data_IF_587010719212
#
_entry.id   IF_587010719212
#
_cell.length_a   1.000
_cell.length_b   1.000
_cell.length_c   1.000
_cell.angle_alpha   90.00
_cell.angle_beta   90.00
_cell.angle_gamma   90.00
#
_symmetry.space_group_name_H-M   'P 1'
#
loop_
_entity.id
_entity.type
_entity.pdbx_description
1 polymer ?
#
# COMPACT_ATOMS: atom_id res chain seq x y z
N UNK A 1 -5.68 23.02 -12.75
CA UNK A 1 -3.92 22.42 -11.70
C UNK A 1 -3.86 21.41 -10.87
N UNK A 2 -3.30 20.00 -11.45
CA UNK A 2 -2.87 18.97 -11.05
C UNK A 2 -1.40 19.21 -9.86
N UNK A 3 -2.45 19.73 -8.95
CA UNK A 3 -1.32 19.99 -7.44
C UNK A 3 -0.82 18.50 -7.33
N UNK A 4 0.01 18.36 -7.51
CA UNK A 4 0.49 16.92 -7.10
C UNK A 4 0.77 17.24 -5.72
N UNK A 5 0.28 16.91 -4.63
CA UNK A 5 0.03 16.97 -3.30
C UNK A 5 1.15 15.87 -2.56
N UNK A 6 2.33 16.40 -1.66
CA UNK A 6 3.19 15.33 -1.48
C UNK A 6 2.87 15.45 -0.18
N UNK A 7 3.48 14.07 0.79
CA UNK A 7 2.45 13.73 2.23
C UNK A 7 4.12 13.01 2.58
N UNK A 8 5.00 13.70 3.21
CA UNK A 8 6.19 12.72 4.09
C UNK A 8 5.56 12.04 5.54
N UNK A 9 6.36 11.04 5.65
CA UNK A 9 5.59 9.80 6.18
C UNK A 9 7.18 8.91 6.39
N UNK A 10 6.85 8.05 7.62
CA UNK A 10 7.88 6.72 7.73
C UNK A 10 7.69 5.91 6.96
N UNK A 11 8.12 5.10 6.41
CA UNK A 11 7.96 3.90 5.38
C UNK A 11 8.94 2.62 6.11
N UNK A 12 8.69 1.67 5.51
CA UNK A 12 10.01 0.46 5.57
C UNK A 12 10.70 0.60 4.41
N UNK A 13 12.45 0.47 4.40
CA UNK A 13 12.90 0.18 3.30
C UNK A 13 13.06 -1.70 3.46
N UNK A 14 12.13 -2.27 2.74
CA UNK A 14 12.31 -4.02 2.51
C UNK A 14 12.02 -4.21 1.38
N UNK A 15 13.73 -4.72 1.42
CA UNK A 15 14.12 -5.54 -0.03
C UNK A 15 13.52 -6.84 -0.21
N UNK A 16 13.02 -7.15 0.77
CA UNK A 16 12.05 -8.58 0.93
C UNK A 16 10.56 -8.76 -0.09
N UNK A 17 10.59 -7.50 -0.27
CA UNK A 17 8.98 -6.99 -0.50
C UNK A 17 8.93 -7.15 -2.33
N UNK A 18 8.01 -7.83 -2.96
CA UNK A 18 8.20 -8.06 -4.64
C UNK A 18 7.43 -6.73 -4.99
N UNK A 19 7.04 -5.70 -4.05
CA UNK A 19 6.06 -4.36 -4.70
C UNK A 19 5.88 -3.64 -3.82
N UNK A 20 5.70 -2.70 -4.08
CA UNK A 20 5.14 -1.43 -3.17
C UNK A 20 3.85 -1.68 -2.58
N UNK A 21 4.04 -1.29 -1.08
CA UNK A 21 2.66 -1.43 -0.39
C UNK A 21 2.26 -0.66 0.61
N UNK A 22 0.84 -0.25 1.22
CA UNK A 22 0.58 1.22 1.77
C UNK A 22 0.25 0.44 2.44
N UNK A 23 -0.08 1.47 3.74
CA UNK A 23 -0.89 0.37 5.07
C UNK A 23 -2.11 0.62 4.44
N UNK A 24 -3.52 0.23 4.43
CA UNK A 24 -5.11 0.61 4.49
C UNK A 24 -5.62 1.39 5.44
N UNK A 25 -5.21 1.61 6.45
CA UNK A 25 -5.50 2.87 7.51
C UNK A 25 -4.74 4.29 7.11
N UNK A 26 -3.99 3.84 6.94
CA UNK A 26 -3.18 5.26 6.02
C UNK A 26 -4.04 5.65 5.24
N UNK A 27 -4.29 5.32 4.05
CA UNK A 27 -5.22 5.09 2.69
C UNK A 27 -6.73 5.77 3.50
N UNK A 28 -7.32 5.12 4.14
CA UNK A 28 -8.59 5.87 4.65
C UNK A 28 -8.41 6.92 5.27
N UNK A 29 -7.21 7.45 6.42
CA UNK A 29 -6.92 8.72 7.07
C UNK A 29 -6.85 9.73 6.26
N UNK A 30 -6.31 9.60 5.13
CA UNK A 30 -5.38 10.45 3.85
C UNK A 30 -6.96 10.65 2.71
N UNK A 31 -7.83 9.85 2.96
CA UNK A 31 -9.04 9.94 1.72
C UNK A 31 -8.63 9.60 0.73
N UNK A 32 -7.75 8.57 0.03
CA UNK A 32 -6.61 8.51 -0.91
C UNK A 32 -7.60 7.43 -1.94
N UNK A 33 -8.17 8.44 -3.14
CA UNK A 33 -8.58 7.54 -4.21
C UNK A 33 -7.98 6.31 -4.30
N UNK A 34 -9.31 4.78 -4.24
CA UNK A 34 -8.22 3.72 -4.62
C UNK A 34 -9.19 2.75 -5.32
N UNK A 35 -8.89 2.06 -6.73
CA UNK A 35 -9.71 1.29 -7.38
C UNK A 35 -9.89 -0.05 -7.05
N UNK A 36 -10.38 -0.82 -6.90
CA UNK A 36 -10.68 -1.89 -6.47
C UNK A 36 -10.34 -2.53 -8.31
N UNK A 37 -9.38 -3.74 -7.76
CA UNK A 37 -8.97 -4.91 -9.20
C UNK A 37 -9.71 -5.34 -9.30
N UNK A 38 -9.99 -6.23 -10.27
CA UNK A 38 -11.32 -7.38 -11.07
C UNK A 38 -10.36 -8.21 -10.76
N UNK A 39 -9.19 -8.59 -10.26
CA UNK A 39 -8.39 -9.81 -9.28
C UNK A 39 -7.90 -9.32 -8.40
N UNK A 40 -7.88 -9.80 -7.21
CA UNK A 40 -6.98 -9.47 -5.89
C UNK A 40 -6.25 -9.92 -6.62
N UNK A 41 -5.06 -9.13 -6.25
CA UNK A 41 -3.82 -9.91 -5.65
C UNK A 41 -3.57 -10.13 -4.28
N UNK A 42 -3.05 -11.80 -4.13
CA UNK A 42 -2.82 -12.21 -2.92
C UNK A 42 -1.28 -12.12 -2.74
N UNK A 43 -1.10 -11.81 -1.68
CA UNK A 43 0.16 -10.90 -1.32
C UNK A 43 0.20 -11.56 -0.23
N UNK A 44 1.37 -12.86 0.37
CA UNK A 44 1.90 -13.56 1.24
C UNK A 44 3.13 -12.64 1.93
N UNK A 45 2.90 -12.78 3.50
CA UNK A 45 4.25 -12.46 3.53
C UNK A 45 5.33 -13.60 3.98
N UNK A 46 6.57 -13.73 4.33
CA UNK A 46 7.48 -14.86 4.31
C UNK A 46 7.12 -16.30 4.95
N UNK A 47 6.73 -15.87 5.88
CA UNK A 47 5.63 -16.76 6.76
C UNK A 47 4.94 -17.67 6.34
N UNK A 48 4.42 -17.33 4.99
CA UNK A 48 3.22 -17.94 3.71
C UNK A 48 1.59 -17.49 4.86
N UNK A 49 1.23 -16.25 5.76
CA UNK A 49 0.13 -15.72 6.09
C UNK A 49 -0.03 -14.95 4.82
N UNK A 50 -1.34 -14.30 5.23
CA UNK A 50 -1.79 -13.54 3.96
C UNK A 50 -1.27 -12.20 4.34
N UNK A 51 -0.60 -11.36 3.33
CA UNK A 51 -0.33 -10.02 4.05
C UNK A 51 -2.03 -9.11 4.44
N UNK A 52 -1.78 -8.71 5.71
CA UNK A 52 -3.24 -7.60 5.93
C UNK A 52 -3.04 -6.25 6.24
#
# INVERSE_FOLDING_TARGET
QNDSETVETSALLDSGAGGKFIDQNYVRKLDLQTRKLKEPLAVYNVDGTLNK
#
